data_IF_015596293341
#
_entry.id   IF_015596293341
#
_cell.length_a   1.000
_cell.length_b   1.000
_cell.length_c   1.000
_cell.angle_alpha   90.00
_cell.angle_beta   90.00
_cell.angle_gamma   90.00
#
_symmetry.space_group_name_H-M   'P 1'
#
loop_
_entity.id
_entity.type
_entity.pdbx_description
1 polymer ?
#
# COMPACT_ATOMS: atom_id res chain seq x y z
N UNK A 1 -0.37 24.52 3.77
CA UNK A 1 -1.49 24.02 3.05
C UNK A 1 -1.50 22.43 2.65
N UNK A 2 -2.16 21.74 2.92
CA UNK A 2 -2.54 19.95 2.10
C UNK A 2 -3.62 20.86 0.82
N UNK A 3 -3.18 19.71 -0.43
CA UNK A 3 -3.62 19.64 -1.11
C UNK A 3 -4.57 18.39 -1.34
N UNK A 4 -5.81 18.56 -1.60
CA UNK A 4 -6.50 17.30 -2.21
C UNK A 4 -7.02 17.13 -3.53
N UNK A 5 -6.64 15.96 -4.44
CA UNK A 5 -7.08 15.63 -5.71
C UNK A 5 -8.53 14.57 -5.72
N UNK A 6 -9.66 14.93 -6.18
CA UNK A 6 -10.58 14.00 -6.62
C UNK A 6 -10.36 13.30 -7.81
N UNK A 7 -9.63 11.86 -8.28
CA UNK A 7 -9.43 11.12 -9.84
C UNK A 7 -10.68 10.11 -9.69
N UNK A 8 -11.20 10.05 -10.58
CA UNK A 8 -12.73 9.22 -11.20
C UNK A 8 -11.76 8.64 -11.73
N UNK A 9 -11.51 7.25 -11.27
CA UNK A 9 -11.07 6.14 -12.52
C UNK A 9 -11.41 5.04 -11.67
N UNK A 10 -12.10 4.50 -12.07
CA UNK A 10 -12.82 2.60 -11.50
C UNK A 10 -11.41 1.73 -11.38
N UNK A 11 -11.04 1.72 -12.70
CA UNK A 11 -9.76 0.75 -12.54
C UNK A 11 -8.85 0.82 -10.76
N UNK A 12 -8.10 2.20 -11.29
CA UNK A 12 -7.16 2.77 -10.33
C UNK A 12 -7.70 2.62 -9.33
N UNK A 13 -8.64 3.02 -8.64
CA UNK A 13 -9.49 2.99 -7.15
C UNK A 13 -9.19 1.21 -7.07
N UNK A 14 -9.96 0.23 -7.78
CA UNK A 14 -9.47 -0.65 -7.57
C UNK A 14 -7.72 -1.73 -7.29
N UNK A 15 -7.40 -1.09 -7.90
CA UNK A 15 -6.24 -1.39 -8.42
C UNK A 15 -5.43 -0.90 -6.85
N UNK A 16 -5.67 0.24 -6.36
CA UNK A 16 -5.23 0.75 -4.78
C UNK A 16 -5.67 -0.24 -4.01
N UNK A 17 -7.17 -0.21 -3.98
CA UNK A 17 -7.83 -1.17 -2.90
C UNK A 17 -7.32 -2.71 -2.72
N UNK A 18 -7.06 -3.33 -3.81
CA UNK A 18 -6.41 -4.63 -3.67
C UNK A 18 -5.09 -4.13 -3.69
N UNK A 19 -4.65 -3.34 -3.58
CA UNK A 19 -2.96 -3.36 -3.15
C UNK A 19 -3.32 -3.12 -0.89
N UNK A 20 -4.26 -2.51 -0.81
CA UNK A 20 -4.31 -2.41 0.31
C UNK A 20 -4.75 -3.37 1.15
N UNK A 21 -5.75 -3.94 0.70
CA UNK A 21 -6.42 -5.35 1.26
C UNK A 21 -5.01 -5.98 1.44
N UNK A 22 -4.48 -6.77 0.55
CA UNK A 22 -3.75 -7.64 0.14
C UNK A 22 -2.27 -7.54 0.81
N UNK A 23 -1.86 -6.07 1.21
CA UNK A 23 -0.02 -5.75 1.91
C UNK A 23 -0.60 -5.03 3.36
N UNK A 24 -1.77 -4.48 3.19
CA UNK A 24 -1.53 -4.15 4.48
C UNK A 24 -2.69 -4.47 5.36
N UNK A 25 -4.17 -4.81 4.77
CA UNK A 25 -5.05 -5.18 5.86
C UNK A 25 -5.06 -6.83 6.61
N UNK A 26 -4.26 -7.76 5.73
CA UNK A 26 -3.92 -9.06 5.47
C UNK A 26 -2.74 -9.19 6.21
N UNK A 27 -1.73 -8.23 6.45
CA UNK A 27 -0.56 -7.99 6.64
C UNK A 27 -0.42 -8.63 8.22
N UNK A 28 0.81 -9.63 8.23
CA UNK A 28 0.97 -10.12 9.57
C UNK A 28 1.31 -8.73 10.35
N UNK A 29 0.97 -9.44 11.64
CA UNK A 29 1.15 -8.44 12.95
C UNK A 29 0.14 -6.82 12.70
N UNK A 30 -0.60 -6.65 11.83
CA UNK A 30 -1.91 -6.15 11.48
C UNK A 30 -2.81 -6.21 12.42
N UNK A 31 -3.23 -5.98 13.23
CA UNK A 31 -4.94 -5.85 14.08
C UNK A 31 -5.31 -5.09 14.41
N UNK A 32 -6.81 -5.25 14.51
CA UNK A 32 -7.98 -4.76 14.81
C UNK A 32 -7.42 -3.86 15.99
N UNK A 33 -7.90 -2.34 16.40
CA UNK A 33 -7.28 -1.21 17.02
C UNK A 33 -9.03 -1.34 18.11
N UNK A 34 -10.09 -1.83 17.26
CA UNK A 34 -11.13 -1.68 18.25
C UNK A 34 -11.68 -2.74 19.54
N UNK A 35 -10.34 -3.87 19.16
CA UNK A 35 -10.61 -5.19 20.37
C UNK A 35 -9.67 -5.32 21.73
N UNK A 36 -10.33 -5.19 22.43
CA UNK A 36 -9.72 -4.99 23.96
C UNK A 36 -9.00 -6.32 23.92
N UNK A 37 -8.82 -7.17 23.81
CA UNK A 37 -7.39 -8.43 23.76
C UNK A 37 -6.80 -8.60 22.45
N UNK A 38 -6.14 -7.42 21.65
CA UNK A 38 -5.37 -6.79 20.88
C UNK A 38 -3.75 -7.58 21.27
N UNK A 39 -3.44 -7.61 20.74
CA UNK A 39 -1.93 -7.98 21.16
C UNK A 39 -1.05 -6.65 21.54
N UNK A 40 0.03 -6.48 22.54
CA UNK A 40 0.99 -5.34 22.57
C UNK A 40 2.23 -5.15 21.97
N UNK A 41 2.60 -4.20 21.45
CA UNK A 41 3.55 -4.01 20.87
C UNK A 41 5.00 -4.69 21.13
N UNK A 42 5.11 -5.57 22.31
CA UNK A 42 6.24 -6.30 22.45
C UNK A 42 6.02 -7.49 22.22
N UNK A 43 4.71 -7.89 22.09
CA UNK A 43 4.02 -9.59 22.15
C UNK A 43 4.05 -9.81 20.52
N UNK A 44 4.02 -9.23 19.58
CA UNK A 44 4.07 -9.20 18.34
C UNK A 44 5.30 -8.51 17.10
N UNK A 45 6.40 -8.10 18.23
CA UNK A 45 7.82 -7.41 17.62
C UNK A 45 8.09 -8.28 16.39
N UNK A 46 8.30 -9.54 16.53
CA UNK A 46 8.84 -9.91 15.52
C UNK A 46 8.37 -10.64 14.39
N UNK A 47 6.76 -10.08 14.03
CA UNK A 47 5.57 -10.36 12.99
C UNK A 47 6.19 -8.53 12.95
N UNK A 48 6.18 -7.49 12.92
CA UNK A 48 6.51 -6.44 12.61
C UNK A 48 7.77 -6.21 11.87
N UNK A 49 8.33 -6.76 12.74
CA UNK A 49 9.82 -6.50 11.84
C UNK A 49 10.34 -7.23 10.28
N UNK A 50 9.53 -8.74 10.36
CA UNK A 50 9.17 -9.38 9.15
C UNK A 50 8.41 -9.16 8.58
N UNK A 51 6.99 -8.53 8.82
CA UNK A 51 6.50 -7.73 7.72
C UNK A 51 6.70 -6.42 6.78
N UNK A 52 7.35 -5.56 7.87
CA UNK A 52 8.56 -4.27 7.78
C UNK A 52 9.41 -4.49 6.56
N UNK A 53 10.02 -6.08 6.49
CA UNK A 53 10.76 -6.25 5.87
C UNK A 53 9.80 -6.63 4.21
N UNK A 54 8.80 -7.49 4.45
CA UNK A 54 8.51 -7.97 2.94
C UNK A 54 8.04 -6.92 2.54
N UNK A 55 7.12 -5.51 3.02
CA UNK A 55 6.65 -4.77 2.55
C UNK A 55 7.57 -3.67 1.61
N UNK A 56 9.08 -3.92 1.61
CA UNK A 56 10.21 -3.33 1.19
C UNK A 56 9.59 -3.68 -0.90
N UNK A 57 9.48 -4.55 -0.82
CA UNK A 57 9.82 -5.66 -2.48
C UNK A 57 8.25 -5.57 -2.70
N UNK A 58 6.82 -4.73 -1.90
CA UNK A 58 5.80 -4.36 -2.25
C UNK A 58 5.49 -3.52 -3.52
N UNK A 59 5.12 -3.24 -4.61
CA UNK A 59 4.47 -2.48 -5.75
C UNK A 59 3.01 -2.76 -6.06
N UNK A 60 2.88 -1.49 -6.40
CA UNK A 60 1.03 -1.49 -7.31
C UNK A 60 1.25 -2.18 -8.71
N UNK A 61 0.76 -3.80 -8.86
CA UNK A 61 0.35 -4.65 -10.20
C UNK A 61 -0.48 -3.79 -10.93
N UNK A 62 -0.09 -3.90 -12.08
CA UNK A 62 -1.17 -2.76 -12.65
C UNK A 62 -0.79 -3.03 -14.24
N UNK A 63 -2.08 -3.01 -15.33
CA UNK A 63 -1.36 -3.03 -17.12
C UNK A 63 -1.88 -1.69 -17.26
N UNK A 64 -0.82 -0.45 -17.40
CA UNK A 64 -1.25 0.64 -17.85
C UNK A 64 -1.84 0.08 -19.39
N UNK A 65 -2.45 1.48 -19.87
CA UNK A 65 -3.48 1.26 -20.79
C UNK A 65 -3.77 2.51 -22.03
N UNK A 66 -2.22 3.94 -21.33
CA UNK A 66 -2.61 4.82 -22.01
C UNK A 66 -1.18 4.50 -22.86
N UNK A 67 -2.10 5.33 -23.65
CA UNK A 67 -0.52 6.26 -24.97
C UNK A 67 0.35 6.91 -24.52
N UNK A 68 1.33 7.15 -25.20
CA UNK A 68 2.43 7.69 -25.46
C UNK A 68 1.92 9.59 -24.99
N UNK A 69 0.64 9.77 -25.80
CA UNK A 69 0.20 11.48 -26.08
C UNK A 69 -0.65 11.39 -24.77
N UNK A 70 -1.23 10.88 -23.98
CA UNK A 70 -2.19 10.83 -23.41
C UNK A 70 -1.65 10.65 -21.96
N UNK A 71 -2.61 11.86 -20.98
CA UNK A 71 -2.77 11.67 -19.84
C UNK A 71 -2.63 10.81 -18.86
N UNK A 72 -1.74 10.27 -18.33
CA UNK A 72 -1.66 8.97 -17.24
C UNK A 72 -1.30 9.19 -15.80
N UNK A 73 -2.05 8.42 -14.71
CA UNK A 73 -1.48 8.29 -13.49
C UNK A 73 -1.03 6.97 -13.43
N UNK A 74 -0.01 6.74 -12.87
CA UNK A 74 1.16 5.82 -12.09
C UNK A 74 0.70 5.91 -9.84
N UNK A 75 0.54 4.84 -9.99
CA UNK A 75 0.51 5.07 -8.00
C UNK A 75 1.70 4.20 -7.96
N UNK A 76 2.30 5.10 -7.00
CA UNK A 76 3.74 4.34 -6.67
C UNK A 76 3.37 4.28 -5.25
N UNK A 77 4.30 3.47 -4.63
CA UNK A 77 4.54 3.11 -2.91
C UNK A 77 6.24 2.98 -2.81
N UNK A 78 6.43 3.07 -1.95
CA UNK A 78 7.99 2.51 -1.89
C UNK A 78 8.77 3.40 -1.82
N UNK A 79 8.26 4.91 -2.35
CA UNK A 79 9.70 6.32 -2.80
C UNK A 79 10.18 6.35 -2.09
N UNK A 80 11.58 5.93 -1.50
CA UNK A 80 12.73 6.57 -0.71
C UNK A 80 14.15 6.19 -1.55
N UNK A 81 15.23 6.17 -0.85
CA UNK A 81 16.43 6.08 -1.32
C UNK A 81 16.76 5.25 -2.73
N UNK A 82 16.34 4.26 -2.79
CA UNK A 82 16.38 3.30 -3.42
C UNK A 82 15.54 2.92 -4.27
N UNK A 83 14.37 3.92 -4.84
CA UNK A 83 13.07 3.67 -5.70
C UNK A 83 14.30 4.58 -7.15
N UNK A 84 13.40 3.59 -8.28
CA UNK A 84 14.65 3.34 -9.52
C UNK A 84 13.18 4.56 -10.22
N UNK A 85 12.69 5.35 -9.75
CA UNK A 85 12.32 6.54 -10.08
C UNK A 85 13.11 7.38 -9.09
#
# INVERSE_FOLDING_TARGET
>A
YDRYQCIRNGKMADIMFDWVDNNLVQGRGVNRLDRPDRPRSPEIKNDIRQYRQELRDRSYHFVGTAGDEELSVTPLVGLGKSSLL
#
